data_IF_958156505943
#
_entry.id   IF_958156505943
#
_cell.length_a   1.000
_cell.length_b   1.000
_cell.length_c   1.000
_cell.angle_alpha   90.00
_cell.angle_beta   90.00
_cell.angle_gamma   90.00
#
_symmetry.space_group_name_H-M   'P 1'
#
loop_
_entity.id
_entity.type
_entity.pdbx_description
1 polymer ?
#
# COMPACT_ATOMS: atom_id res chain seq x y z
N UNK A 1 11.03 7.68 -5.68
CA UNK A 1 11.69 6.46 -5.23
C UNK A 1 10.98 5.35 -5.15
N UNK A 2 11.60 4.05 -5.00
CA UNK A 2 10.57 3.10 -5.16
C UNK A 2 10.45 2.26 -3.63
N UNK A 3 9.21 2.53 -3.05
CA UNK A 3 8.98 2.22 -2.01
C UNK A 3 8.11 1.36 -1.71
N UNK A 4 8.50 0.22 -0.91
CA UNK A 4 8.24 -1.35 0.00
C UNK A 4 7.60 -0.85 1.43
N UNK A 5 6.04 -1.15 1.62
CA UNK A 5 5.87 -1.06 2.85
C UNK A 5 5.62 -2.87 3.49
N UNK A 6 6.34 -2.87 4.27
CA UNK A 6 5.97 -4.75 4.80
C UNK A 6 4.84 -3.88 6.09
N UNK A 7 3.61 -4.82 5.63
CA UNK A 7 2.18 -4.57 6.18
C UNK A 7 1.85 -3.75 6.26
N UNK A 8 0.14 -3.48 5.27
CA UNK A 8 -0.62 -2.78 5.14
C UNK A 8 -1.70 -2.77 6.07
N UNK A 9 -1.26 -2.28 7.63
CA UNK A 9 -2.36 -2.22 8.82
C UNK A 9 -2.37 -0.53 9.18
N UNK A 10 -2.50 -0.29 10.22
CA UNK A 10 -2.69 0.83 10.11
C UNK A 10 -2.08 1.93 10.20
N UNK A 11 -0.59 1.72 10.69
CA UNK A 11 0.43 2.80 10.02
C UNK A 11 1.06 2.91 9.21
N UNK A 12 1.31 1.44 8.10
CA UNK A 12 1.73 1.50 7.15
C UNK A 12 1.02 1.69 6.22
N UNK A 13 -0.43 1.13 6.25
CA UNK A 13 -1.59 1.48 5.67
C UNK A 13 -1.22 3.23 5.49
N UNK A 14 -0.91 3.74 6.45
CA UNK A 14 -1.44 5.33 6.64
C UNK A 14 -0.62 6.24 5.16
N UNK A 15 1.04 5.43 6.21
CA UNK A 15 2.31 5.97 4.95
C UNK A 15 1.97 5.48 3.48
N UNK A 16 1.49 4.46 3.30
CA UNK A 16 1.48 3.75 1.91
C UNK A 16 0.30 4.46 1.01
N UNK A 17 -0.62 5.18 1.47
CA UNK A 17 -1.29 5.92 1.04
C UNK A 17 -0.91 7.13 0.95
N UNK A 18 -0.15 7.86 1.93
CA UNK A 18 0.11 9.45 1.62
C UNK A 18 1.19 9.21 0.50
N UNK A 19 2.27 8.33 0.86
CA UNK A 19 3.76 8.08 -0.31
C UNK A 19 3.17 8.17 -1.35
N UNK A 20 2.31 7.42 -1.59
CA UNK A 20 1.28 7.10 -3.17
C UNK A 20 1.01 8.35 -3.68
N UNK A 21 0.25 9.08 -2.68
CA UNK A 21 -0.53 10.10 -3.04
C UNK A 21 0.73 11.12 -3.59
N UNK A 22 1.23 11.12 -2.66
CA UNK A 22 2.38 12.02 -3.64
C UNK A 22 3.80 12.11 -4.14
N UNK A 23 2.94 10.99 -5.45
CA UNK A 23 3.59 10.34 -6.38
C UNK A 23 4.88 9.60 -6.85
N UNK A 24 5.24 9.03 -5.28
CA UNK A 24 5.93 7.91 -5.27
C UNK A 24 5.45 6.57 -5.93
N UNK A 25 6.44 5.48 -6.50
CA UNK A 25 6.36 4.29 -6.68
C UNK A 25 6.17 3.29 -5.28
N UNK A 26 4.70 3.08 -4.84
CA UNK A 26 4.59 2.59 -3.59
C UNK A 26 3.98 1.35 -3.84
N UNK A 27 4.99 0.11 -3.35
CA UNK A 27 4.29 -1.06 -3.16
C UNK A 27 4.09 -1.92 -1.63
N UNK A 28 3.14 -2.71 -1.70
CA UNK A 28 2.92 -2.92 0.02
C UNK A 28 2.63 -4.25 -0.15
N UNK A 29 3.11 -4.94 1.06
CA UNK A 29 3.75 -6.44 1.20
C UNK A 29 2.75 -6.86 2.51
N UNK A 30 1.38 -7.90 1.60
CA UNK A 30 0.72 -7.78 2.95
C UNK A 30 0.45 -9.20 2.32
N UNK A 31 -0.92 -10.00 3.04
CA UNK A 31 -1.45 -11.82 2.93
C UNK A 31 -2.89 -11.76 3.43
N UNK A 32 -3.53 -12.72 3.53
CA UNK A 32 -4.48 -13.14 3.37
C UNK A 32 -5.99 -12.31 2.93
N UNK A 33 -7.16 -12.08 3.72
CA UNK A 33 -7.86 -11.11 3.13
C UNK A 33 -7.69 -9.81 2.87
N UNK A 34 -6.43 -9.12 3.79
CA UNK A 34 -6.03 -7.65 3.47
C UNK A 34 -5.32 -7.78 2.64
N UNK A 35 -4.52 -8.68 1.67
CA UNK A 35 -3.95 -8.75 0.51
C UNK A 35 -5.24 -8.55 -0.76
N UNK A 36 -5.83 -9.81 -0.49
CA UNK A 36 -6.83 -9.59 -1.64
C UNK A 36 -7.92 -7.93 -1.56
N UNK A 37 -8.22 -7.90 -0.53
CA UNK A 37 -9.26 -6.47 -0.27
C UNK A 37 -8.55 -5.47 -0.90
N UNK A 38 -7.44 -5.41 -0.96
CA UNK A 38 -5.96 -4.42 -1.34
C UNK A 38 -6.14 -4.23 -2.99
N UNK A 39 -5.53 -5.38 -3.43
CA UNK A 39 -5.95 -5.80 -4.93
C UNK A 39 -6.88 -5.65 -5.37
N UNK A 40 -8.21 -5.87 -4.84
CA UNK A 40 -9.63 -5.78 -5.67
C UNK A 40 -9.84 -3.90 -5.37
N UNK A 41 -9.12 -3.32 -4.64
CA UNK A 41 -10.32 -2.04 -4.04
C UNK A 41 -9.63 -1.06 -4.04
N UNK A 42 -7.97 -0.98 -4.56
CA UNK A 42 -6.98 -0.15 -3.77
C UNK A 42 -6.86 -0.59 -1.88
N UNK A 43 -5.54 0.10 -1.68
CA UNK A 43 -5.90 0.42 -0.42
C UNK A 43 -6.26 2.02 -0.05
N UNK A 44 -6.90 2.08 0.98
CA UNK A 44 -7.77 2.68 1.67
C UNK A 44 -7.52 4.08 3.28
N UNK A 45 -7.45 4.67 2.96
CA UNK A 45 -7.34 5.52 4.13
C UNK A 45 -8.94 6.30 4.43
N UNK A 46 -9.22 6.24 5.69
CA UNK A 46 -10.27 6.88 6.10
C UNK A 46 -9.47 7.77 7.15
N UNK A 47 -8.90 9.30 6.89
CA UNK A 47 -8.76 10.15 8.12
C UNK A 47 -9.71 11.71 7.92
N UNK A 48 -9.87 12.49 9.31
CA UNK A 48 -10.81 13.20 9.53
C UNK A 48 -11.78 13.00 8.85
N UNK A 49 -12.59 12.50 8.90
CA UNK A 49 -14.33 12.27 7.85
C UNK A 49 -13.56 11.99 6.72
N UNK A 50 -12.95 11.92 5.82
CA UNK A 50 -12.35 11.96 4.16
C UNK A 50 -11.89 10.27 4.48
N UNK A 51 -12.11 10.00 2.67
CA UNK A 51 -11.47 8.69 2.66
C UNK A 51 -10.52 9.00 1.12
N UNK A 52 -9.63 8.51 1.52
CA UNK A 52 -8.71 8.42 0.39
C UNK A 52 -8.23 6.90 -0.20
N UNK A 53 -8.08 6.72 -1.30
CA UNK A 53 -7.94 5.55 -2.12
C UNK A 53 -6.68 5.70 -2.89
N UNK A 54 -5.58 5.20 -2.56
CA UNK A 54 -4.27 4.89 -3.50
C UNK A 54 -4.67 3.26 -4.21
N UNK A 55 -4.15 3.27 -5.63
CA UNK A 55 -4.09 2.07 -5.72
C UNK A 55 -2.17 1.42 -6.04
N UNK A 56 -1.95 0.54 -5.01
CA UNK A 56 -0.67 0.45 -5.24
C UNK A 56 -0.20 -1.03 -5.48
N UNK A 57 0.85 -1.54 -6.11
CA UNK A 57 1.45 -2.46 -5.95
C UNK A 57 1.35 -3.44 -4.70
N UNK A 58 0.29 -4.77 -4.59
CA UNK A 58 0.08 -5.36 -3.47
C UNK A 58 0.58 -7.12 -3.79
N UNK A 59 1.23 -7.36 -2.99
CA UNK A 59 1.68 -8.92 -3.06
C UNK A 59 2.14 -9.68 -1.72
N UNK A 60 2.25 -10.92 -1.52
CA UNK A 60 2.48 -11.90 -0.47
C UNK A 60 4.25 -11.85 -0.59
N UNK A 61 4.32 -11.89 -1.57
CA UNK A 61 5.67 -11.93 -2.17
C UNK A 61 6.44 -11.02 -2.86
N UNK A 62 7.95 -10.25 -1.50
CA UNK A 62 8.23 -9.32 -1.88
C UNK A 62 9.62 -9.39 -3.22
N UNK A 63 10.07 -10.36 -3.10
CA UNK A 63 10.80 -10.89 -4.66
C UNK A 63 10.23 -10.52 -5.71
N UNK A 64 9.23 -10.07 -5.92
CA UNK A 64 8.04 -9.67 -7.55
C UNK A 64 8.34 -8.27 -7.69
N UNK A 65 8.97 -7.81 -6.72
CA UNK A 65 9.10 -5.99 -6.52
C UNK A 65 10.41 -5.56 -6.78
N UNK A 66 11.26 -6.37 -6.92
CA UNK A 66 12.23 -5.36 -7.12
C UNK A 66 13.25 -5.14 -5.99
N UNK A 67 14.14 -4.64 -6.40
CA UNK A 67 15.39 -3.50 -5.65
C UNK A 67 14.10 -2.23 -5.35
N UNK A 68 14.32 -1.80 -4.12
CA UNK A 68 13.91 -0.71 -3.22
C UNK A 68 14.77 0.19 -2.99
N UNK A 69 14.03 2.25 -2.75
CA UNK A 69 15.36 2.65 -3.00
C UNK A 69 15.61 2.48 -1.27
#
# INVERSE_FOLDING_TARGET
MKICVFGAGAIGGYLAVRLANSGQDVSVVARGPNLAAIRANGLRLRIGGAEEVARVTATDNAAELGPQD
#
